data_IF_066364062012
#
_entry.id   IF_066364062012
#
_cell.length_a   1.000
_cell.length_b   1.000
_cell.length_c   1.000
_cell.angle_alpha   90.00
_cell.angle_beta   90.00
_cell.angle_gamma   90.00
#
_symmetry.space_group_name_H-M   'P 1'
#
loop_
_entity.id
_entity.type
_entity.pdbx_description
1 polymer ?
#
# COMPACT_ATOMS: atom_id res chain seq x y z
N UNK A 1 19.07 44.79 -2.14
CA UNK A 1 19.68 43.91 -3.20
C UNK A 1 19.21 42.55 -2.27
N UNK A 2 17.91 42.24 -2.74
CA UNK A 2 17.14 40.98 -2.10
C UNK A 2 17.28 39.81 -2.77
N UNK A 3 18.41 38.74 -2.38
CA UNK A 3 18.07 38.00 -2.51
C UNK A 3 16.85 36.89 -2.45
N UNK A 4 16.37 36.05 -3.55
CA UNK A 4 15.11 35.42 -2.97
C UNK A 4 15.50 33.84 -4.49
N UNK A 5 15.74 33.00 -3.87
CA UNK A 5 15.56 31.65 -4.24
C UNK A 5 14.23 31.49 -4.81
N UNK A 6 13.92 30.47 -5.72
CA UNK A 6 13.41 30.23 -6.38
C UNK A 6 12.28 28.72 -5.87
N UNK A 7 11.31 29.00 -5.91
CA UNK A 7 10.47 26.88 -5.04
C UNK A 7 11.22 26.64 -5.97
N UNK A 8 11.74 25.02 -5.33
CA UNK A 8 11.64 23.78 -5.89
C UNK A 8 10.23 22.95 -5.45
N UNK A 9 9.56 23.03 -6.04
CA UNK A 9 8.33 22.66 -6.41
C UNK A 9 7.93 21.86 -7.38
N UNK A 10 8.66 20.11 -7.23
CA UNK A 10 8.55 19.04 -7.68
C UNK A 10 7.46 18.06 -7.05
N UNK A 11 6.56 18.25 -7.76
CA UNK A 11 5.61 16.89 -7.66
C UNK A 11 6.25 15.95 -9.11
N UNK A 12 7.02 15.43 -8.70
CA UNK A 12 7.10 14.00 -9.62
C UNK A 12 6.25 13.32 -9.50
N UNK A 13 5.23 13.10 -10.60
CA UNK A 13 4.51 11.81 -10.92
C UNK A 13 5.13 10.85 -10.65
N UNK A 14 4.76 10.19 -9.91
CA UNK A 14 5.34 8.55 -9.28
C UNK A 14 5.52 7.68 -10.53
N UNK A 15 4.91 8.01 -12.04
CA UNK A 15 4.64 7.21 -13.02
C UNK A 15 6.09 7.51 -13.80
N UNK A 16 6.48 8.85 -13.75
CA UNK A 16 7.87 9.34 -13.85
C UNK A 16 9.37 8.32 -13.65
N UNK A 17 9.07 8.23 -12.16
CA UNK A 17 10.36 7.99 -11.29
C UNK A 17 10.03 6.39 -11.57
N UNK A 18 9.06 5.79 -12.12
CA UNK A 18 9.03 4.20 -12.36
C UNK A 18 9.46 4.20 -13.66
N UNK A 19 9.38 4.44 -14.86
CA UNK A 19 10.43 4.59 -16.34
C UNK A 19 11.35 4.64 -16.67
N UNK A 20 12.15 5.67 -15.22
CA UNK A 20 13.11 5.59 -15.51
C UNK A 20 14.15 4.84 -14.62
N UNK A 21 13.15 4.22 -13.82
CA UNK A 21 13.93 2.99 -12.50
C UNK A 21 14.48 1.78 -13.86
N UNK A 22 13.03 1.60 -14.56
CA UNK A 22 13.63 0.42 -15.46
C UNK A 22 14.31 0.30 -16.27
N UNK A 23 14.97 1.35 -16.97
CA UNK A 23 15.79 1.77 -17.85
C UNK A 23 17.23 1.52 -17.21
N UNK A 24 17.34 2.22 -15.84
CA UNK A 24 18.54 2.21 -15.39
C UNK A 24 18.73 0.90 -14.58
N UNK A 25 18.12 0.24 -13.85
CA UNK A 25 18.26 -1.15 -13.54
C UNK A 25 18.56 -2.28 -14.88
N UNK A 26 18.05 -1.96 -15.76
CA UNK A 26 18.16 -2.91 -17.05
C UNK A 26 19.08 -2.46 -17.40
N UNK A 27 19.66 -1.16 -17.78
CA UNK A 27 21.06 -0.56 -18.45
C UNK A 27 22.12 -0.82 -17.29
N UNK A 28 22.76 -0.99 -15.88
CA UNK A 28 23.13 -1.97 -15.71
C UNK A 28 23.39 -3.22 -15.77
N UNK A 29 23.14 -3.82 -16.24
CA UNK A 29 23.46 -5.39 -16.10
C UNK A 29 24.31 -5.46 -17.58
N UNK A 30 24.47 -4.71 -18.35
CA UNK A 30 24.87 -4.67 -19.55
C UNK A 30 25.83 -4.00 -19.88
N UNK A 31 26.58 -3.21 -19.06
CA UNK A 31 27.72 -2.50 -19.06
C UNK A 31 28.78 -1.86 -17.65
N UNK A 32 30.14 -2.18 -17.69
CA UNK A 32 30.49 -2.00 -16.50
C UNK A 32 30.59 -0.14 -16.71
N UNK A 33 29.71 0.73 -16.30
CA UNK A 33 29.83 1.78 -16.13
C UNK A 33 30.90 2.53 -14.86
N UNK A 34 32.21 2.93 -15.56
CA UNK A 34 33.15 3.30 -14.91
C UNK A 34 32.98 4.70 -14.52
N UNK A 35 31.71 5.58 -14.46
CA UNK A 35 31.75 6.80 -13.94
C UNK A 35 31.04 6.28 -12.58
N UNK A 36 31.92 7.44 -11.33
CA UNK A 36 31.28 7.15 -10.19
C UNK A 36 30.20 7.86 -9.92
N UNK A 37 30.13 8.79 -10.68
CA UNK A 37 28.85 9.91 -10.54
C UNK A 37 27.32 9.17 -10.96
N UNK A 38 27.47 8.16 -11.96
CA UNK A 38 26.40 6.47 -12.66
C UNK A 38 25.68 5.92 -11.21
N UNK A 39 27.19 5.44 -10.73
CA UNK A 39 26.68 4.45 -9.73
C UNK A 39 26.74 5.15 -8.49
N UNK A 40 26.57 6.38 -7.79
CA UNK A 40 26.45 7.02 -6.96
C UNK A 40 24.67 7.71 -7.47
N UNK A 41 24.47 8.37 -8.78
CA UNK A 41 22.82 8.38 -8.87
C UNK A 41 21.99 7.00 -8.47
N UNK A 42 22.46 5.76 -8.88
CA UNK A 42 22.33 4.29 -9.10
C UNK A 42 21.43 4.28 -7.11
N UNK A 43 22.66 4.56 -6.97
CA UNK A 43 22.61 3.93 -5.45
C UNK A 43 21.36 5.53 -4.47
N UNK A 44 21.59 6.23 -4.79
CA UNK A 44 20.83 7.27 -4.40
C UNK A 44 18.95 6.84 -4.43
N UNK A 45 18.58 6.50 -5.99
CA UNK A 45 17.58 6.16 -6.25
C UNK A 45 17.46 4.89 -5.60
N UNK A 46 17.95 3.71 -5.51
CA UNK A 46 18.00 2.80 -4.36
C UNK A 46 17.31 2.88 -2.77
N UNK A 47 18.05 4.16 -2.08
CA UNK A 47 18.19 4.26 -1.25
C UNK A 47 16.75 5.05 -0.93
N UNK A 48 16.21 5.75 -1.95
CA UNK A 48 14.41 6.50 -1.95
C UNK A 48 13.66 5.36 -1.93
N UNK A 49 13.65 4.98 -3.29
CA UNK A 49 12.49 3.62 -2.71
C UNK A 49 12.88 2.49 -1.70
N UNK A 50 13.96 2.74 -0.93
CA UNK A 50 13.94 1.64 0.34
C UNK A 50 13.17 2.79 1.15
N UNK A 51 13.49 3.77 1.36
CA UNK A 51 12.50 4.96 2.12
C UNK A 51 11.37 4.47 1.97
N UNK A 52 10.62 5.25 0.68
CA UNK A 52 9.57 4.85 0.21
C UNK A 52 8.59 3.35 0.02
N UNK A 53 9.70 2.50 0.17
CA UNK A 53 8.96 1.18 0.84
C UNK A 53 8.61 1.13 2.21
N UNK A 54 9.44 1.30 3.16
CA UNK A 54 9.49 1.48 4.27
C UNK A 54 8.17 2.85 4.72
N UNK A 55 8.08 3.86 4.11
CA UNK A 55 7.16 4.64 4.33
C UNK A 55 5.51 4.26 4.14
N UNK A 56 5.43 3.45 3.33
CA UNK A 56 4.40 2.55 3.04
C UNK A 56 4.00 1.57 3.72
N UNK A 57 4.74 1.02 3.98
CA UNK A 57 4.59 -0.48 5.16
C UNK A 57 4.11 0.14 6.09
N UNK A 58 4.76 1.38 6.87
CA UNK A 58 4.45 2.13 8.33
C UNK A 58 2.86 2.62 7.95
N UNK A 59 2.89 3.30 6.36
CA UNK A 59 1.39 3.97 6.69
C UNK A 59 -0.16 2.54 6.59
N UNK A 60 0.62 1.22 5.71
CA UNK A 60 -0.43 0.21 5.73
C UNK A 60 -0.94 -0.12 7.12
N UNK A 61 0.61 -0.09 7.91
CA UNK A 61 0.27 -1.11 9.60
C UNK A 61 -0.83 0.14 10.28
N UNK A 62 -0.23 1.16 10.17
CA UNK A 62 -1.03 2.26 10.91
C UNK A 62 -2.50 2.08 10.25
N UNK A 63 -2.98 2.05 9.20
CA UNK A 63 -4.76 1.65 8.82
C UNK A 63 -4.62 0.94 9.12
N UNK A 64 -4.10 -0.11 9.11
CA UNK A 64 -4.32 -1.55 9.98
C UNK A 64 -5.41 -1.54 10.88
N UNK A 65 -4.18 -0.94 12.00
CA UNK A 65 -4.13 -1.15 13.83
C UNK A 65 -5.74 0.08 13.47
N UNK A 66 -5.91 1.12 12.57
CA UNK A 66 -7.23 1.88 12.97
C UNK A 66 -8.21 1.42 12.35
N UNK A 67 -8.49 0.74 11.21
CA UNK A 67 -9.73 -0.28 10.87
C UNK A 67 -9.78 -1.37 11.65
N UNK A 68 -8.93 -2.42 12.31
CA UNK A 68 -9.01 -3.35 13.46
C UNK A 68 -9.70 -2.57 14.52
N UNK A 69 -9.63 -1.18 15.21
CA UNK A 69 -10.14 -1.19 16.27
C UNK A 69 -11.47 -0.74 16.05
N UNK A 70 -12.22 -0.62 14.27
CA UNK A 70 -13.56 -0.30 14.02
C UNK A 70 -14.33 -1.70 14.37
N UNK A 71 -13.76 -3.02 14.39
CA UNK A 71 -14.82 -4.16 14.02
C UNK A 71 -15.67 -4.66 15.09
N UNK A 72 -15.05 -3.68 16.22
CA UNK A 72 -15.78 -4.08 17.78
C UNK A 72 -17.07 -3.14 18.20
N UNK A 73 -17.33 -2.28 17.12
CA UNK A 73 -18.25 -0.59 17.15
C UNK A 73 -19.68 -1.12 16.67
N UNK A 74 -20.39 -0.84 17.73
CA UNK A 74 -22.09 -0.74 17.26
C UNK A 74 -22.45 0.67 16.63
N UNK A 75 -22.60 0.31 15.20
CA UNK A 75 -23.03 1.67 14.19
C UNK A 75 -24.33 1.87 13.98
N UNK A 76 -24.75 3.01 13.94
CA UNK A 76 -25.85 3.60 13.37
C UNK A 76 -26.33 3.49 12.13
N UNK A 77 -27.42 3.27 11.25
CA UNK A 77 -27.48 3.07 9.90
C UNK A 77 -27.04 4.21 9.02
N UNK A 78 -26.12 5.53 9.45
CA UNK A 78 -25.49 6.91 8.49
C UNK A 78 -24.36 6.35 9.04
N UNK A 79 -23.89 5.17 9.95
CA UNK A 79 -22.36 4.97 9.75
C UNK A 79 -21.50 4.02 8.95
N UNK A 80 -23.07 3.35 8.92
CA UNK A 80 -22.54 1.70 8.28
C UNK A 80 -22.73 2.00 6.95
N UNK A 81 -23.11 3.49 5.81
CA UNK A 81 -23.20 4.18 5.02
C UNK A 81 -21.16 4.46 4.81
N UNK A 82 -21.12 5.13 5.97
CA UNK A 82 -19.72 6.11 5.65
C UNK A 82 -18.48 4.80 6.10
N UNK A 83 -18.84 3.78 6.80
CA UNK A 83 -18.08 2.42 7.13
C UNK A 83 -17.92 1.58 5.58
N UNK A 84 -18.98 1.46 4.84
CA UNK A 84 -19.05 0.68 3.55
C UNK A 84 -18.07 1.49 2.64
N UNK A 85 -18.22 3.05 2.67
CA UNK A 85 -17.38 3.48 1.88
C UNK A 85 -16.25 3.55 1.79
N UNK A 86 -15.63 3.26 3.50
CA UNK A 86 -14.33 3.11 3.50
C UNK A 86 -13.45 1.68 3.26
N UNK A 87 -14.56 0.83 3.01
CA UNK A 87 -14.43 -0.72 2.88
C UNK A 87 -13.97 -0.47 1.70
N UNK A 88 -14.76 0.06 0.65
CA UNK A 88 -14.34 0.28 -0.35
C UNK A 88 -13.27 0.57 -0.79
N UNK A 89 -12.60 1.82 -0.30
CA UNK A 89 -11.09 2.59 -0.41
C UNK A 89 -10.16 1.84 -0.02
N UNK A 90 -10.59 0.75 1.25
CA UNK A 90 -9.79 -0.20 1.46
C UNK A 90 -9.26 -1.32 0.56
N UNK A 91 -10.13 -1.80 -0.38
CA UNK A 91 -9.88 -2.27 -1.19
C UNK A 91 -9.38 -1.85 -2.49
N UNK A 92 -9.94 -0.98 -2.83
CA UNK A 92 -8.79 0.38 -3.92
C UNK A 92 -7.66 0.41 -3.27
N UNK A 93 -7.50 0.95 -2.47
CA UNK A 93 -6.22 0.53 -1.53
C UNK A 93 -5.15 -0.82 -1.85
N UNK A 94 -5.24 -1.67 -1.26
CA UNK A 94 -4.58 -3.03 -1.60
C UNK A 94 -4.29 -2.99 -2.83
N UNK A 95 -5.24 -3.41 -3.90
CA UNK A 95 -5.22 -3.01 -5.07
C UNK A 95 -3.84 -1.99 -5.61
N UNK A 96 -4.09 -1.22 -5.18
CA UNK A 96 -3.24 -0.34 -5.54
C UNK A 96 -1.73 -0.56 -5.34
N UNK A 97 -1.39 -1.20 -4.29
CA UNK A 97 -0.24 -1.15 -3.72
C UNK A 97 -0.01 -3.02 -4.05
N UNK A 98 -0.77 -3.29 -4.06
CA UNK A 98 -0.17 -4.86 -5.25
C UNK A 98 0.18 -4.64 -6.64
N UNK A 99 -0.46 -3.22 -7.57
CA UNK A 99 0.50 -3.43 -8.15
C UNK A 99 1.82 -2.77 -8.57
N UNK A 100 1.71 -2.16 -7.64
CA UNK A 100 2.69 -1.15 -7.06
C UNK A 100 3.82 -1.96 -6.70
N UNK A 101 3.70 -3.26 -5.94
CA UNK A 101 4.85 -4.25 -5.72
C UNK A 101 4.99 -4.91 -7.27
N UNK A 102 3.92 -5.28 -8.25
CA UNK A 102 4.19 -5.96 -9.59
C UNK A 102 5.58 -4.78 -10.50
N UNK A 103 5.00 -3.55 -10.29
CA UNK A 103 6.16 -3.11 -11.07
C UNK A 103 7.41 -2.64 -10.44
N UNK A 104 7.46 -2.86 -9.18
CA UNK A 104 9.01 -2.74 -9.04
C UNK A 104 9.46 -4.19 -8.41
N UNK A 105 8.71 -5.07 -9.02
CA UNK A 105 8.91 -6.71 -9.29
C UNK A 105 10.44 -6.85 -9.88
N UNK A 106 11.20 -6.12 -10.77
CA UNK A 106 12.29 -6.23 -11.09
C UNK A 106 13.59 -6.13 -10.41
N UNK A 107 13.45 -5.01 -9.18
CA UNK A 107 13.79 -5.05 -8.43
C UNK A 107 14.40 -6.36 -7.34
N UNK A 108 13.65 -6.68 -6.96
CA UNK A 108 13.54 -8.13 -5.81
C UNK A 108 14.37 -9.36 -7.49
N UNK A 109 13.82 -9.46 -8.91
CA UNK A 109 14.69 -10.10 -9.03
C UNK A 109 15.79 -10.35 -9.36
N UNK A 110 16.12 -8.93 -9.27
CA UNK A 110 18.06 -8.83 -9.43
C UNK A 110 18.77 -8.49 -7.69
N UNK A 111 17.63 -9.25 -6.70
CA UNK A 111 18.25 -9.05 -5.21
C UNK A 111 18.35 -8.00 -4.75
N UNK A 112 17.79 -6.50 -5.32
CA UNK A 112 17.74 -5.32 -4.82
C UNK A 112 16.55 -5.57 -3.66
N UNK A 113 16.83 -4.63 -2.61
CA UNK A 113 15.79 -4.68 -1.89
C UNK A 113 14.91 -5.69 -1.37
N UNK A 114 15.38 -7.25 -1.28
CA UNK A 114 14.42 -8.08 -1.08
C UNK A 114 13.48 -8.27 -0.35
N UNK A 115 14.37 -7.45 1.37
CA UNK A 115 13.88 -7.30 2.63
C UNK A 115 12.70 -5.91 2.48
N UNK A 116 12.78 -5.16 2.12
CA UNK A 116 11.92 -4.31 2.40
C UNK A 116 10.44 -4.63 1.43
N UNK A 117 10.94 -4.94 0.52
CA UNK A 117 9.62 -5.80 -0.94
C UNK A 117 9.00 -6.86 -0.17
N UNK A 118 9.94 -7.88 0.61
CA UNK A 118 9.06 -8.45 1.48
C UNK A 118 8.11 -7.93 2.50
N UNK A 119 8.86 -7.32 3.22
CA UNK A 119 7.91 -6.78 4.59
C UNK A 119 6.84 -6.31 3.83
N UNK A 120 7.04 -5.14 3.11
CA UNK A 120 5.71 -4.52 2.40
C UNK A 120 4.35 -5.71 1.35
N UNK A 121 4.73 -6.72 0.96
CA UNK A 121 4.46 -7.92 0.73
C UNK A 121 3.25 -7.93 1.59
N UNK A 122 4.07 -8.12 2.95
CA UNK A 122 3.72 -8.73 3.92
C UNK A 122 2.18 -7.80 4.76
N UNK A 123 2.74 -6.74 4.59
CA UNK A 123 1.68 -5.44 5.40
C UNK A 123 0.26 -5.43 4.28
N UNK A 124 0.70 -6.24 3.19
CA UNK A 124 -0.74 -5.72 2.19
C UNK A 124 -1.37 -7.14 2.48
N UNK A 125 -1.02 -7.89 2.48
CA UNK A 125 -1.49 -9.74 3.03
C UNK A 125 -2.50 -9.19 4.30
N UNK A 126 -1.70 -9.01 5.25
CA UNK A 126 -2.24 -8.62 6.30
C UNK A 126 -3.18 -7.63 6.30
N UNK A 127 -3.34 -6.56 5.53
CA UNK A 127 -4.26 -5.48 5.30
C UNK A 127 -5.39 -5.85 4.60
N UNK A 128 -5.00 -6.84 3.28
CA UNK A 128 -6.39 -7.09 2.42
C UNK A 128 -7.45 -8.48 3.20
N UNK A 129 -6.62 -9.14 4.23
CA UNK A 129 -6.91 -10.28 5.13
C UNK A 129 -8.09 -9.39 5.82
N UNK A 130 -8.13 -8.32 6.86
CA UNK A 130 -8.46 -7.62 7.50
C UNK A 130 -9.49 -6.60 6.88
N UNK A 131 -9.31 -6.41 5.53
CA UNK A 131 -10.52 -5.91 4.61
C UNK A 131 -11.37 -7.06 4.46
N UNK A 132 -11.12 -7.83 3.63
CA UNK A 132 -12.08 -9.20 3.86
C UNK A 132 -12.95 -9.37 4.84
N UNK A 133 -12.43 -9.77 6.47
CA UNK A 133 -12.84 -9.95 7.22
C UNK A 133 -13.76 -8.76 7.42
N UNK A 134 -13.72 -7.31 7.12
CA UNK A 134 -14.31 -6.41 7.61
C UNK A 134 -15.74 -6.10 6.47
N UNK A 135 -15.54 -6.35 5.41
CA UNK A 135 -15.96 -6.73 4.08
C UNK A 135 -17.22 -7.88 4.46
N UNK A 136 -16.72 -8.80 4.73
CA UNK A 136 -18.10 -10.25 5.38
C UNK A 136 -18.71 -9.42 6.32
N UNK A 137 -18.00 -8.65 7.35
CA UNK A 137 -18.79 -8.50 8.54
C UNK A 137 -19.96 -7.79 8.11
N UNK A 138 -20.19 -6.50 6.97
CA UNK A 138 -20.72 -5.24 7.27
C UNK A 138 -21.32 -5.21 5.90
N UNK A 139 -21.04 -6.25 4.98
CA UNK A 139 -21.69 -6.43 3.42
C UNK A 139 -22.21 -7.53 3.50
N UNK A 140 -21.26 -8.50 3.74
CA UNK A 140 -21.89 -10.11 3.19
C UNK A 140 -22.74 -10.31 4.24
N UNK A 141 -22.45 -11.00 5.47
CA UNK A 141 -22.90 -11.26 6.67
C UNK A 141 -24.69 -10.80 6.90
N UNK A 142 -25.07 -9.55 6.73
CA UNK A 142 -26.10 -9.02 7.36
C UNK A 142 -26.76 -9.12 6.22
N UNK A 143 -26.34 -9.60 5.44
CA UNK A 143 -28.24 -9.87 3.36
C UNK A 143 -27.86 -11.47 3.93
N UNK A 144 -27.05 -11.91 4.65
CA UNK A 144 -27.42 -13.56 4.59
C UNK A 144 -28.46 -14.13 5.50
N UNK A 145 -29.46 -14.65 5.19
CA UNK A 145 -30.66 -14.86 5.82
C UNK A 145 -30.96 -15.80 6.84
N UNK A 146 -29.84 -16.67 6.28
CA UNK A 146 -29.32 -18.05 7.61
C UNK A 146 -28.90 -17.04 8.81
N UNK A 147 -27.80 -16.25 8.43
CA UNK A 147 -27.12 -15.89 9.65
C UNK A 147 -28.05 -15.14 10.36
N UNK A 148 -28.47 -13.88 9.64
CA UNK A 148 -29.87 -13.15 10.01
C UNK A 148 -31.08 -14.03 11.31
N UNK A 149 -31.23 -15.22 10.57
CA UNK A 149 -32.55 -16.14 11.08
C UNK A 149 -31.79 -16.99 12.48
N UNK A 150 -30.60 -17.19 12.05
CA UNK A 150 -30.02 -17.88 13.51
C UNK A 150 -29.64 -16.44 14.92
N UNK A 151 -29.00 -15.27 14.09
CA UNK A 151 -28.77 -14.19 15.00
C UNK A 151 -30.10 -13.76 15.73
N UNK A 152 -30.93 -14.21 14.87
CA UNK A 152 -32.71 -13.47 16.08
C UNK A 152 -32.98 -14.83 17.19
N UNK A 153 -32.50 -15.99 16.60
CA UNK A 153 -33.23 -17.15 17.38
C UNK A 153 -32.00 -17.28 18.67
N UNK A 154 -30.50 -16.86 18.71
CA UNK A 154 -29.97 -16.44 19.95
C UNK A 154 -30.35 -15.08 20.97
N UNK A 155 -30.82 -13.68 20.18
CA UNK A 155 -31.08 -13.17 20.64
C UNK A 155 -32.78 -12.94 21.68
N UNK A 156 -33.36 -14.60 21.46
CA UNK A 156 -34.72 -14.57 22.35
C UNK A 156 -34.21 -16.32 23.11
N UNK A 157 -32.79 -16.46 23.69
CA UNK A 157 -32.26 -17.44 24.60
C UNK A 157 -31.69 -16.82 25.99
#
# INVERSE_FOLDING_TARGET
MQNTCPPHNQNHSHGDIFHKISSDVVSFNHKPKTDNQQVDKFLDIINDIRKDLKERTDAIENIYIQIENLTWHAYSDSELVSLRELIKLCHTSVKENNNFIQSINVLSNNGLLPIEISNFREAIDDFAELVEDIDSTYNRLINDSDFVQITKHLEKL
#
